data_IF_430120466890
#
_entry.id   IF_430120466890
#
_cell.length_a   1.000
_cell.length_b   1.000
_cell.length_c   1.000
_cell.angle_alpha   90.00
_cell.angle_beta   90.00
_cell.angle_gamma   90.00
#
_symmetry.space_group_name_H-M   'P 1'
#
loop_
_entity.id
_entity.type
_entity.pdbx_description
1 polymer ?
#
# COMPACT_ATOMS: atom_id res chain seq x y z
N UNK A 1 -33.58 0.09 -13.80
CA UNK A 1 -32.37 0.17 -12.89
C UNK A 1 -31.78 1.59 -13.19
N UNK A 2 -32.20 2.74 -12.68
CA UNK A 2 -31.92 4.51 -13.23
C UNK A 2 -30.53 4.30 -12.68
N UNK A 3 -29.88 4.11 -13.51
CA UNK A 3 -28.22 4.77 -13.35
C UNK A 3 -28.18 6.08 -13.20
N UNK A 4 -28.18 6.53 -11.70
CA UNK A 4 -27.49 8.23 -11.30
C UNK A 4 -26.45 8.03 -11.02
N UNK A 5 -25.49 8.32 -12.09
CA UNK A 5 -24.14 9.07 -11.89
C UNK A 5 -24.24 10.42 -11.46
N UNK A 6 -23.72 10.49 -10.05
CA UNK A 6 -23.33 11.72 -9.46
C UNK A 6 -22.06 12.16 -10.47
N UNK A 7 -21.87 13.60 -10.78
CA UNK A 7 -20.83 14.21 -11.27
C UNK A 7 -20.08 15.08 -10.18
N UNK A 8 -18.64 13.73 -9.82
CA UNK A 8 -17.97 14.18 -8.88
C UNK A 8 -16.42 14.72 -8.99
N UNK A 9 -16.54 15.57 -10.24
CA UNK A 9 -15.60 16.03 -10.77
C UNK A 9 -15.29 17.21 -10.67
N UNK A 10 -14.23 18.02 -9.77
CA UNK A 10 -13.74 19.15 -9.13
C UNK A 10 -12.54 19.66 -9.80
N UNK A 11 -12.45 20.44 -9.81
CA UNK A 11 -10.95 21.11 -9.83
C UNK A 11 -10.01 20.50 -9.55
N UNK A 12 -8.50 20.27 -9.40
CA UNK A 12 -7.35 20.01 -8.92
C UNK A 12 -6.72 21.01 -9.40
N UNK A 13 -6.30 21.64 -7.89
CA UNK A 13 -5.58 22.76 -8.10
C UNK A 13 -4.28 22.47 -7.41
N UNK A 14 -3.25 22.69 -7.49
CA UNK A 14 -1.93 22.69 -6.75
C UNK A 14 -1.80 24.27 -6.23
N UNK A 15 -1.35 24.14 -5.04
CA UNK A 15 -1.59 25.44 -3.79
C UNK A 15 0.12 25.93 -4.37
N UNK A 16 0.82 27.39 -4.66
CA UNK A 16 1.80 27.67 -4.97
C UNK A 16 2.54 27.39 -3.37
N UNK A 17 4.01 26.97 -3.36
CA UNK A 17 4.41 27.19 -2.11
C UNK A 17 4.64 25.53 -1.74
N UNK A 18 3.93 24.52 -1.95
CA UNK A 18 3.56 23.11 -2.06
C UNK A 18 4.92 22.28 -2.40
N UNK A 19 5.22 22.04 -1.33
CA UNK A 19 6.53 20.77 -1.72
C UNK A 19 6.19 19.56 -1.78
N UNK A 20 6.47 19.20 -2.83
CA UNK A 20 6.13 17.54 -3.45
C UNK A 20 7.52 16.44 -3.16
N UNK A 21 7.18 15.70 -2.19
CA UNK A 21 8.65 15.19 -2.01
C UNK A 21 9.10 13.37 -2.58
N UNK A 22 9.87 13.49 -3.67
CA UNK A 22 9.91 12.41 -4.21
C UNK A 22 9.83 10.87 -3.65
N UNK A 23 9.60 9.84 -4.32
CA UNK A 23 10.03 8.50 -3.21
C UNK A 23 9.23 8.13 -2.18
N UNK A 24 9.47 7.17 -1.47
CA UNK A 24 8.60 6.59 0.23
C UNK A 24 9.73 6.86 1.60
N UNK A 25 8.58 6.31 2.57
CA UNK A 25 9.75 6.13 3.55
C UNK A 25 10.52 4.72 3.59
N UNK A 26 11.29 4.94 4.42
CA UNK A 26 12.36 3.89 4.39
C UNK A 26 11.71 2.32 4.82
N UNK A 27 10.33 2.31 4.81
CA UNK A 27 9.68 1.04 5.94
C UNK A 27 8.51 1.04 4.85
N UNK A 28 8.06 -0.35 4.74
CA UNK A 28 6.72 -0.56 4.52
C UNK A 28 6.22 -2.01 5.56
N UNK A 29 4.64 -1.64 5.44
CA UNK A 29 4.11 -2.95 6.21
C UNK A 29 3.81 -4.00 5.16
N UNK A 30 4.07 -5.54 5.72
CA UNK A 30 2.93 -6.57 5.21
C UNK A 30 2.17 -7.43 6.14
N UNK A 31 1.03 -7.97 5.26
CA UNK A 31 0.09 -8.76 6.28
C UNK A 31 -0.27 -9.92 5.50
N UNK A 32 -0.72 -11.35 5.75
CA UNK A 32 -1.40 -12.58 4.86
C UNK A 32 -2.52 -11.82 4.94
N UNK A 33 -3.23 -11.84 3.61
CA UNK A 33 -4.21 -11.68 3.10
C UNK A 33 -5.50 -12.80 3.97
N UNK A 34 -5.02 -13.84 4.16
CA UNK A 34 -6.02 -14.62 5.03
C UNK A 34 -5.90 -14.55 6.49
N UNK A 35 -5.68 -13.25 7.09
CA UNK A 35 -5.33 -12.77 8.23
C UNK A 35 -6.25 -11.93 8.41
N UNK A 36 -6.86 -11.17 7.34
CA UNK A 36 -7.73 -9.96 7.50
C UNK A 36 -9.44 -10.53 7.01
N UNK A 37 -10.55 -10.36 7.98
CA UNK A 37 -11.41 -11.17 8.73
C UNK A 37 -12.11 -10.03 7.92
N UNK A 38 -12.43 -8.89 8.23
CA UNK A 38 -12.37 -7.74 7.37
C UNK A 38 -11.66 -6.44 7.49
N UNK A 39 -12.50 -5.98 5.47
CA UNK A 39 -11.65 -4.84 4.78
C UNK A 39 -12.18 -3.65 5.18
N UNK A 40 -11.20 -2.68 4.72
CA UNK A 40 -11.92 -1.44 4.88
C UNK A 40 -13.01 -0.96 3.47
N UNK A 41 -14.12 -0.63 3.28
CA UNK A 41 -14.28 -0.10 2.31
C UNK A 41 -14.11 0.94 1.11
N UNK A 42 -13.64 0.89 0.02
CA UNK A 42 -13.37 1.73 -0.94
C UNK A 42 -14.54 2.71 -1.73
N UNK A 43 -15.20 3.78 -0.62
CA UNK A 43 -16.22 4.20 -1.82
C UNK A 43 -16.52 4.40 -3.31
N UNK A 44 -17.50 4.28 -4.13
CA UNK A 44 -17.44 4.05 -5.39
C UNK A 44 -18.88 5.45 -5.59
N UNK A 45 -19.30 5.43 -7.07
CA UNK A 45 -19.97 6.09 -7.45
C UNK A 45 -21.63 5.96 -7.07
N UNK A 46 -21.73 4.44 -7.30
CA UNK A 46 -22.92 3.60 -7.23
C UNK A 46 -23.80 3.37 -5.81
N UNK A 47 -22.83 2.39 -5.09
CA UNK A 47 -23.51 1.73 -4.20
C UNK A 47 -23.01 2.05 -3.03
N UNK A 48 -21.90 2.46 -2.33
CA UNK A 48 -20.69 2.90 -1.52
C UNK A 48 -20.51 4.57 -1.32
N UNK A 49 -21.87 5.43 -2.13
CA UNK A 49 -22.03 6.55 -2.70
C UNK A 49 -20.70 7.92 -2.04
N UNK A 50 -19.30 7.54 -2.91
CA UNK A 50 -18.30 8.52 -2.42
C UNK A 50 -19.05 10.21 -2.85
N UNK A 51 -18.84 10.97 -1.35
CA UNK A 51 -19.46 11.78 -0.94
C UNK A 51 -18.65 13.61 -2.04
N UNK A 52 -17.47 12.61 -1.98
CA UNK A 52 -16.57 13.82 -3.11
C UNK A 52 -15.20 12.94 -3.88
N UNK A 53 -14.63 13.77 -5.12
CA UNK A 53 -13.95 13.07 -5.72
C UNK A 53 -12.08 12.38 -4.93
N UNK A 54 -12.47 13.11 -3.61
CA UNK A 54 -11.12 12.50 -2.40
C UNK A 54 -11.57 11.62 -2.01
N UNK A 55 -13.05 11.19 -1.81
CA UNK A 55 -13.44 9.75 -0.99
C UNK A 55 -13.30 8.83 -1.56
N UNK A 56 -13.33 8.85 -2.90
CA UNK A 56 -13.49 7.87 -4.18
C UNK A 56 -11.36 7.29 -4.03
N UNK A 57 -10.64 7.89 -3.69
CA UNK A 57 -9.20 7.80 -3.47
C UNK A 57 -8.83 6.95 -2.33
N UNK A 58 -9.57 6.74 -0.91
CA UNK A 58 -9.32 6.43 0.37
C UNK A 58 -10.13 5.41 1.18
N UNK A 59 -9.56 4.59 1.61
CA UNK A 59 -10.55 3.49 1.83
C UNK A 59 -11.61 4.22 3.50
N UNK A 60 -12.59 3.95 3.82
CA UNK A 60 -13.44 3.74 4.75
C UNK A 60 -13.56 3.05 5.80
N UNK A 61 -13.19 2.96 7.36
CA UNK A 61 -13.45 2.08 8.08
C UNK A 61 -11.31 1.56 8.61
N UNK A 62 -11.89 0.60 8.95
CA UNK A 62 -10.13 -0.53 9.60
C UNK A 62 -10.63 -1.67 9.23
N UNK A 63 -9.36 -2.20 8.88
CA UNK A 63 -8.92 -3.24 9.10
C UNK A 63 -8.84 -4.08 10.17
N UNK A 64 -10.10 -5.44 10.27
CA UNK A 64 -10.23 -6.36 11.46
C UNK A 64 -9.56 -7.15 11.13
N UNK A 65 -8.23 -7.87 11.84
CA UNK A 65 -7.12 -8.75 11.35
C UNK A 65 -7.71 -9.83 12.30
N UNK A 66 -7.17 -11.05 12.21
CA UNK A 66 -7.47 -12.43 13.05
C UNK A 66 -6.90 -12.16 14.52
N UNK A 67 -7.37 -12.96 15.38
CA UNK A 67 -6.72 -12.82 16.72
C UNK A 67 -4.98 -13.19 16.50
N UNK A 68 -4.53 -12.02 17.51
CA UNK A 68 -3.01 -11.72 16.85
C UNK A 68 -2.14 -11.68 15.74
N UNK A 69 -3.04 -12.17 14.75
CA UNK A 69 -2.33 -11.38 13.44
C UNK A 69 -1.91 -9.79 13.71
N UNK A 70 -1.15 -9.32 12.79
CA UNK A 70 -0.36 -8.22 13.29
C UNK A 70 0.39 -8.10 11.59
N UNK A 71 0.11 -6.48 11.05
CA UNK A 71 1.62 -6.16 10.26
C UNK A 71 2.77 -6.32 10.69
N UNK A 72 3.94 -7.10 9.62
CA UNK A 72 5.07 -7.46 9.77
C UNK A 72 5.60 -6.19 9.42
N UNK A 73 6.20 -4.94 9.96
CA UNK A 73 7.36 -4.15 9.74
C UNK A 73 9.18 -4.48 8.96
N UNK A 74 8.72 -4.15 7.58
CA UNK A 74 10.34 -4.46 6.95
C UNK A 74 11.01 -3.41 6.39
N UNK A 75 12.09 -2.78 7.06
CA UNK A 75 12.84 -1.94 6.47
C UNK A 75 13.18 -1.62 5.27
N UNK A 76 13.25 -0.82 4.49
CA UNK A 76 14.02 -0.66 3.22
C UNK A 76 15.56 0.85 3.22
N UNK A 77 16.03 0.21 2.78
CA UNK A 77 16.98 1.21 1.64
C UNK A 77 16.69 2.31 1.46
N UNK A 78 17.13 3.25 1.89
CA UNK A 78 16.36 5.05 1.78
C UNK A 78 16.70 5.64 0.72
N UNK A 79 15.78 6.46 -0.11
CA UNK A 79 15.20 6.80 -1.70
C UNK A 79 15.40 5.41 -2.52
N UNK A 80 15.83 4.49 -2.41
CA UNK A 80 16.11 3.41 -3.49
C UNK A 80 14.57 2.63 -3.77
N UNK A 81 13.46 2.72 -3.32
CA UNK A 81 11.94 2.28 -3.55
C UNK A 81 10.80 3.30 -3.87
N UNK A 82 10.27 2.37 -4.77
CA UNK A 82 9.33 3.56 -5.41
C UNK A 82 7.89 2.59 -5.27
N UNK A 83 6.92 3.42 -5.62
CA UNK A 83 5.93 3.20 -5.91
C UNK A 83 5.29 3.45 -7.41
N UNK A 84 4.50 3.44 -8.54
CA UNK A 84 4.28 3.58 -9.82
C UNK A 84 2.61 2.86 -9.93
N UNK A 85 2.15 3.58 -10.68
CA UNK A 85 0.57 3.29 -10.80
C UNK A 85 0.40 3.27 -12.68
N UNK A 86 -0.33 2.74 -13.12
CA UNK A 86 -0.52 2.61 -14.50
C UNK A 86 -2.07 2.00 -15.01
N UNK A 87 -2.46 2.43 -15.66
CA UNK A 87 -4.05 2.19 -16.51
C UNK A 87 -4.40 0.93 -17.05
N UNK A 88 -4.68 -0.43 -17.05
CA UNK A 88 -4.71 -1.58 -17.51
C UNK A 88 -6.40 -2.09 -18.68
N UNK A 89 -6.00 -2.71 -19.62
CA UNK A 89 -7.52 -2.35 -20.27
C UNK A 89 -8.04 -1.64 -20.86
N UNK A 90 -9.45 -1.45 -21.62
CA UNK A 90 -9.93 -0.44 -22.22
C UNK A 90 -11.01 -0.43 -21.73
N UNK A 91 -11.81 0.90 -21.59
CA UNK A 91 -13.15 1.15 -20.81
C UNK A 91 -14.56 0.04 -21.70
N UNK A 92 -15.28 -0.46 -20.51
CA UNK A 92 -15.80 -0.04 -19.22
C UNK A 92 -15.19 -0.49 -18.76
N UNK A 93 -14.63 -1.86 -18.80
CA UNK A 93 -13.30 -2.45 -17.81
C UNK A 93 -12.33 -2.29 -17.55
N UNK A 94 -11.51 -1.19 -17.85
CA UNK A 94 -10.40 -0.43 -17.46
C UNK A 94 -10.04 -0.64 -15.70
N UNK A 95 -8.71 -1.31 -15.51
CA UNK A 95 -8.32 -1.37 -14.11
C UNK A 95 -6.90 -0.65 -14.04
N UNK A 96 -6.50 -0.48 -12.81
CA UNK A 96 -5.26 0.00 -12.45
C UNK A 96 -3.88 -1.13 -12.50
N UNK A 97 -2.91 -1.27 -12.58
CA UNK A 97 -1.92 -1.91 -11.72
C UNK A 97 -1.13 -1.30 -11.25
N UNK A 98 -1.01 -1.70 -9.90
CA UNK A 98 0.10 -0.60 -8.86
C UNK A 98 0.86 -1.63 -9.04
N UNK A 99 2.24 -0.86 -9.07
CA UNK A 99 3.73 -1.25 -8.66
C UNK A 99 4.14 -0.99 -7.78
N UNK A 100 4.74 -1.91 -7.00
CA UNK A 100 6.14 -1.07 -6.00
C UNK A 100 7.35 -2.12 -6.01
N UNK A 101 8.62 -1.46 -5.86
CA UNK A 101 9.57 -1.85 -5.94
C UNK A 101 10.58 -1.80 -4.95
N UNK A 102 10.94 -2.75 -3.65
CA UNK A 102 11.43 -2.35 -2.41
C UNK A 102 12.60 -2.77 -2.52
N UNK A 103 13.39 -2.48 -1.93
CA UNK A 103 14.77 -2.25 -1.79
C UNK A 103 15.11 -2.93 0.06
N UNK A 104 15.59 -3.72 -0.45
CA UNK A 104 15.72 -4.05 1.57
C UNK A 104 17.36 -4.35 1.44
N UNK A 105 18.15 -4.13 2.56
CA UNK A 105 19.48 -3.88 2.03
C UNK A 105 19.85 -5.54 2.85
N UNK A 106 20.88 -6.06 2.77
CA UNK A 106 21.45 -7.30 3.49
C UNK A 106 20.82 -8.41 2.26
N UNK A 107 21.29 -9.89 2.73
CA UNK A 107 20.95 -10.83 2.41
C UNK A 107 21.35 -12.20 3.28
N UNK A 108 20.83 -11.55 4.50
CA UNK A 108 20.50 -12.60 5.99
C UNK A 108 19.76 -13.49 5.91
N UNK A 109 19.80 -14.54 6.99
CA UNK A 109 18.84 -15.48 7.06
C UNK A 109 17.30 -14.95 7.02
N UNK A 110 17.11 -13.63 7.92
CA UNK A 110 15.28 -13.18 7.92
C UNK A 110 15.64 -12.78 6.89
N UNK A 111 16.01 -11.99 5.58
CA UNK A 111 15.59 -11.63 4.61
C UNK A 111 15.29 -12.72 3.65
N UNK A 112 16.32 -13.83 3.68
CA UNK A 112 15.97 -15.07 3.08
C UNK A 112 14.80 -15.77 2.89
N UNK A 113 14.43 -15.86 4.36
CA UNK A 113 13.59 -16.51 4.72
C UNK A 113 12.09 -16.06 4.31
N UNK A 114 12.05 -14.75 4.68
CA UNK A 114 10.89 -13.71 4.35
C UNK A 114 11.20 -13.73 2.75
N UNK A 115 11.70 -13.50 1.94
CA UNK A 115 11.85 -13.70 0.26
C UNK A 115 11.39 -15.19 -0.01
N UNK A 116 11.52 -16.43 0.84
CA UNK A 116 11.17 -17.54 0.41
C UNK A 116 9.54 -17.60 0.63
N UNK A 117 8.97 -16.92 1.79
CA UNK A 117 7.92 -17.25 2.31
C UNK A 117 6.78 -16.42 0.69
N UNK A 118 7.54 -14.90 0.95
CA UNK A 118 6.56 -13.94 0.67
C UNK A 118 6.43 -14.51 -1.31
N UNK A 119 6.93 -15.46 -1.88
CA UNK A 119 6.50 -15.38 -3.27
C UNK A 119 5.76 -16.56 -3.51
N UNK A 120 5.03 -16.96 -2.04
CA UNK A 120 4.23 -18.08 -2.30
C UNK A 120 2.85 -17.75 -1.55
N UNK A 121 3.03 -16.61 -0.78
CA UNK A 121 1.55 -15.81 -0.14
C UNK A 121 1.23 -15.09 -0.55
N UNK A 122 -0.10 -15.24 -0.38
CA UNK A 122 -1.25 -14.00 -0.83
C UNK A 122 -1.04 -12.66 0.51
N UNK A 123 0.14 -11.57 0.08
CA UNK A 123 0.58 -10.76 0.71
C UNK A 123 -0.77 -9.46 0.93
N UNK A 124 -0.80 -8.66 1.40
CA UNK A 124 -1.08 -7.03 1.48
C UNK A 124 -0.26 -6.13 1.47
N UNK A 125 0.39 -5.05 0.59
CA UNK A 125 1.13 -4.15 1.41
C UNK A 125 1.08 -2.68 1.63
N UNK A 126 1.06 -1.72 2.97
CA UNK A 126 1.27 -0.47 3.32
C UNK A 126 2.29 0.27 3.31
N UNK A 127 2.39 0.91 2.36
CA UNK A 127 4.10 1.48 2.46
C UNK A 127 2.95 3.09 2.81
N UNK A 128 4.08 3.60 3.54
CA UNK A 128 3.80 5.13 4.06
C UNK A 128 5.12 6.15 2.83
N UNK A 129 4.11 6.85 2.61
CA UNK A 129 4.58 8.07 1.61
C UNK A 129 5.31 9.64 2.69
N UNK A 130 5.97 10.19 1.84
CA UNK A 130 6.68 10.80 2.46
C UNK A 130 5.98 12.12 3.16
N UNK A 131 4.84 11.92 2.92
CA UNK A 131 3.87 12.68 3.80
C UNK A 131 2.92 12.13 5.39
N UNK A 132 3.66 11.27 5.32
CA UNK A 132 3.35 10.14 6.39
C UNK A 132 2.04 9.42 6.12
N UNK A 133 1.12 9.42 5.20
CA UNK A 133 -0.05 8.77 4.80
C UNK A 133 0.55 7.67 4.15
N UNK A 134 -0.50 6.81 4.11
CA UNK A 134 -0.49 5.02 3.92
C UNK A 134 -0.86 4.78 2.68
N UNK A 135 -0.58 4.40 1.94
CA UNK A 135 -1.01 3.41 0.47
C UNK A 135 -1.07 2.26 0.82
N UNK A 136 -2.28 1.70 0.33
CA UNK A 136 -2.28 0.09 0.40
C UNK A 136 -2.24 -0.42 -1.33
N UNK A 137 -1.29 -1.63 -0.89
CA UNK A 137 -1.08 -2.24 -2.17
C UNK A 137 -2.04 -3.55 -2.30
N UNK A 138 -3.09 -3.79 -3.26
CA UNK A 138 -3.68 -5.15 -3.07
C UNK A 138 -5.09 -4.85 -2.28
N UNK A 139 -6.00 -5.97 -2.78
CA UNK A 139 -7.46 -5.57 -2.53
C UNK A 139 -7.96 -7.24 -1.93
N UNK A 140 -9.11 -6.90 -1.48
CA UNK A 140 -9.80 -7.66 -1.28
C UNK A 140 -9.96 -9.13 -2.59
N UNK A 141 -10.24 -8.84 -3.69
CA UNK A 141 -10.56 -9.07 -5.18
C UNK A 141 -9.41 -9.60 -5.34
N UNK A 142 -8.43 -9.23 -5.25
CA UNK A 142 -6.84 -9.50 -6.31
C UNK A 142 -6.05 -9.66 -5.31
N UNK A 143 -5.27 -10.68 -5.20
CA UNK A 143 -4.24 -10.54 -4.32
C UNK A 143 -2.46 -9.83 -4.87
N UNK A 144 -1.68 -9.24 -4.54
CA UNK A 144 -0.40 -8.55 -5.08
C UNK A 144 0.19 -9.95 -5.44
N UNK A 145 0.72 -9.76 -7.04
CA UNK A 145 1.47 -10.90 -7.34
C UNK A 145 3.35 -10.56 -6.59
N UNK A 146 4.21 -11.21 -5.88
CA UNK A 146 5.23 -10.90 -5.36
C UNK A 146 5.97 -11.18 -6.20
N UNK A 147 7.40 -10.83 -6.37
CA UNK A 147 8.49 -11.75 -6.85
C UNK A 147 9.61 -10.99 -5.64
N UNK A 148 10.93 -11.84 -5.58
CA UNK A 148 11.71 -11.56 -4.70
C UNK A 148 13.14 -11.81 -5.88
N UNK A 149 14.72 -11.78 -5.86
CA UNK A 149 15.74 -11.05 -5.51
C UNK A 149 16.47 -10.58 -4.95
N UNK A 150 18.01 -11.56 -5.32
CA UNK A 150 18.98 -11.02 -4.20
C UNK A 150 20.43 -10.65 -4.92
N UNK A 151 20.96 -9.87 -4.82
CA UNK A 151 22.16 -9.41 -5.48
C UNK A 151 23.59 -8.88 -4.37
N UNK A 152 24.50 -10.01 -4.17
CA UNK A 152 25.67 -9.66 -3.71
C UNK A 152 26.57 -9.06 -3.69
N UNK A 153 26.48 -8.56 -5.18
CA UNK A 153 27.51 -7.47 -5.41
C UNK A 153 28.57 -7.82 -5.89
N UNK A 154 29.15 -7.34 -6.84
CA UNK A 154 30.35 -8.38 -7.57
C UNK A 154 31.76 -7.54 -6.70
N UNK A 155 32.01 -6.53 -6.80
CA UNK A 155 33.03 -5.62 -6.24
C UNK A 155 32.82 -4.96 -5.02
N UNK A 156 33.86 -4.33 -4.54
CA UNK A 156 33.80 -3.83 -2.81
C UNK A 156 32.98 -1.82 -3.09
N UNK A 157 32.45 -1.86 -4.14
CA UNK A 157 31.49 -0.48 -4.09
C UNK A 157 30.35 -0.96 -4.49
N UNK A 158 29.95 -2.26 -4.88
CA UNK A 158 28.40 -3.08 -4.92
C UNK A 158 27.82 -2.92 -4.01
N UNK A 159 26.38 -2.62 -3.53
CA UNK A 159 25.66 -2.38 -2.67
C UNK A 159 24.91 -4.61 -2.80
N UNK A 160 25.04 -5.04 -1.60
CA UNK A 160 24.13 -6.15 -1.16
C UNK A 160 23.02 -6.01 -0.82
N UNK A 161 22.14 -6.52 -2.09
CA UNK A 161 20.27 -5.77 -1.40
C UNK A 161 19.64 -6.76 -1.81
N UNK A 162 18.39 -6.92 -0.90
CA UNK A 162 17.10 -7.71 -2.00
C UNK A 162 16.31 -6.90 -2.46
N UNK A 163 15.94 -7.24 -3.84
CA UNK A 163 14.37 -6.51 -4.48
C UNK A 163 13.38 -7.56 -4.28
N UNK A 164 11.83 -6.66 -3.84
CA UNK A 164 10.65 -7.22 -3.98
C UNK A 164 9.95 -6.64 -4.92
N UNK A 165 9.39 -7.33 -5.83
CA UNK A 165 8.56 -6.19 -6.65
C UNK A 165 7.09 -6.82 -6.70
N UNK A 166 6.45 -5.89 -6.57
CA UNK A 166 5.11 -6.37 -5.94
C UNK A 166 3.72 -5.75 -7.22
N UNK A 167 3.30 -6.14 -7.70
CA UNK A 167 1.88 -6.27 -8.68
C UNK A 167 0.60 -6.16 -7.89
N UNK A 168 -0.15 -5.22 -7.97
CA UNK A 168 -1.26 -5.28 -7.69
C UNK A 168 -2.36 -4.58 -8.61
N UNK A 169 -3.35 -5.21 -9.25
CA UNK A 169 -4.31 -4.96 -9.84
C UNK A 169 -5.71 -4.65 -9.24
N UNK A 170 -6.14 -3.26 -9.03
CA UNK A 170 -7.57 -3.04 -8.58
C UNK A 170 -7.87 -1.58 -9.03
N UNK A 171 -9.07 -1.21 -8.63
CA UNK A 171 -9.88 -0.02 -9.46
C UNK A 171 -9.64 0.99 -9.06
N UNK A 172 -8.48 1.16 -8.27
CA UNK A 172 -7.77 2.40 -7.57
C UNK A 172 -6.31 2.57 -7.69
N UNK A 173 -5.84 3.67 -8.43
CA UNK A 173 -4.13 3.75 -7.99
C UNK A 173 -4.23 4.19 -6.84
N UNK A 174 -2.98 2.93 -5.82
CA UNK A 174 -3.06 2.68 -4.72
C UNK A 174 -4.17 3.12 -3.57
N UNK A 175 -4.76 2.91 -3.37
CA UNK A 175 -5.67 3.63 -2.43
C UNK A 175 -4.58 3.90 -0.91
N UNK A 176 -5.55 5.86 -0.63
CA UNK A 176 -5.32 6.03 0.91
C UNK A 176 -5.88 4.92 1.86
N UNK A 177 -5.17 5.13 3.03
CA UNK A 177 -5.37 4.63 3.92
C UNK A 177 -5.34 5.28 5.06
N UNK A 178 -6.05 5.81 6.27
CA UNK A 178 -6.19 6.73 7.32
C UNK A 178 -7.02 5.82 8.74
N UNK A 179 -6.93 4.95 8.63
CA UNK A 179 -7.32 3.91 9.86
C UNK A 179 -6.03 3.12 10.91
N UNK A 180 -6.21 2.14 11.29
CA UNK A 180 -5.28 1.80 12.26
C UNK A 180 -4.72 0.74 11.67
N UNK A 181 -3.09 0.46 11.99
CA UNK A 181 -2.76 -0.61 11.53
C UNK A 181 -2.05 -1.13 12.70
N UNK A 182 -2.45 -2.30 12.86
CA UNK A 182 -1.93 -3.08 14.19
C UNK A 182 -0.30 -3.69 13.66
N UNK A 183 0.44 -2.94 14.33
CA UNK A 183 1.79 -3.54 14.22
C UNK A 183 2.64 -4.38 15.21
N UNK A 184 3.42 -4.98 15.14
CA UNK A 184 4.65 -5.65 16.07
C UNK A 184 4.80 -4.69 16.83
N UNK A 185 5.83 -3.59 16.27
CA UNK A 185 6.06 -2.63 17.07
C UNK A 185 5.36 -1.95 18.00
N UNK A 186 3.70 -1.38 17.89
CA UNK A 186 2.60 -0.82 18.45
C UNK A 186 1.63 -0.11 17.24
N UNK A 187 0.59 -0.21 17.59
CA UNK A 187 -0.48 0.54 16.69
C UNK A 187 -0.44 2.06 16.14
N UNK A 188 -0.40 1.89 14.87
CA UNK A 188 0.23 3.19 14.58
C UNK A 188 -1.02 3.63 13.03
N UNK A 189 -1.16 5.10 13.02
CA UNK A 189 -1.87 5.91 12.42
C UNK A 189 -1.52 5.83 10.63
N UNK A 190 -2.84 4.88 9.90
CA UNK A 190 -2.67 5.28 8.64
C UNK A 190 -2.27 6.51 8.12
N UNK A 191 -3.01 7.44 8.65
CA UNK A 191 -3.03 9.20 8.36
C UNK A 191 -1.40 9.57 8.27
N UNK A 192 -0.64 9.10 9.51
CA UNK A 192 0.55 10.10 9.41
C UNK A 192 1.59 9.21 9.81
N UNK A 193 1.34 8.07 10.54
CA UNK A 193 2.23 6.79 11.18
C UNK A 193 2.69 7.23 12.56
N UNK A 194 1.85 7.95 12.96
CA UNK A 194 1.81 8.69 14.46
C UNK A 194 1.31 7.11 15.46
N UNK A 195 1.91 6.89 16.88
CA UNK A 195 1.13 6.13 17.21
C UNK A 195 -0.50 6.48 17.81
N UNK A 196 -1.22 5.16 17.49
CA UNK A 196 -2.45 5.40 17.01
C UNK A 196 -3.12 5.51 18.96
N UNK A 197 -3.81 6.56 18.57
CA UNK A 197 -4.79 6.93 19.75
C UNK A 197 -6.12 6.89 19.59
N UNK A 198 -6.89 6.34 20.23
CA UNK A 198 -8.58 6.09 20.06
C UNK A 198 -9.33 7.46 20.15
N UNK A 199 -9.41 8.23 19.23
CA UNK A 199 -10.50 9.29 19.22
C UNK A 199 -11.81 8.92 19.58
N UNK A 200 -12.33 8.87 20.73
CA UNK A 200 -14.00 8.66 21.14
C UNK A 200 -13.81 9.93 20.53
N UNK A 201 -14.96 9.69 19.34
CA UNK A 201 -16.07 10.50 18.73
C UNK A 201 -17.01 10.59 19.76
#
# INVERSE_FOLDING_TARGET
>A
MVCTTKDLYKSVRKCPGVRITPGVRPKFLAILKSKILTWPKLPDDIEDKATDMTALAKYKGNFALEADAKWHVVDLVSLKSSITTETQGEAPSATFLNKAEYIIGGMDADITGFGRMIINDEMIYAQQMPNGRFRILGCEMFAPKSTFAQNSGAGATDSVTSTLSVEATDVSPAPFYEGKLETDEGDISGLDGSVWTEHTA
#
